data_IF_209710218491
#
_entry.id   IF_209710218491
#
_cell.length_a   1.000
_cell.length_b   1.000
_cell.length_c   1.000
_cell.angle_alpha   90.00
_cell.angle_beta   90.00
_cell.angle_gamma   90.00
#
_symmetry.space_group_name_H-M   'P 1'
#
loop_
_entity.id
_entity.type
_entity.pdbx_description
1 polymer ?
#
# COMPACT_ATOMS: atom_id res chain seq x y z
N UNK A 1 -0.61 38.83 9.83
CA UNK A 1 0.46 39.09 10.96
C UNK A 1 0.62 37.61 11.45
N UNK A 2 1.46 36.78 11.91
CA UNK A 2 1.48 35.82 12.87
C UNK A 2 0.78 34.59 12.65
N UNK A 3 1.73 33.37 12.84
CA UNK A 3 3.18 33.05 12.66
C UNK A 3 3.17 32.04 11.93
N UNK A 4 4.48 32.20 11.51
CA UNK A 4 5.01 30.66 10.01
C UNK A 4 6.10 30.00 11.75
N UNK A 5 5.77 28.69 11.60
CA UNK A 5 6.33 28.28 12.47
C UNK A 5 7.84 27.48 12.41
N UNK A 6 8.45 28.83 12.85
CA UNK A 6 9.91 28.98 12.61
C UNK A 6 10.79 27.99 13.30
N UNK A 7 11.29 26.57 12.70
CA UNK A 7 12.00 25.45 12.75
C UNK A 7 13.58 26.20 13.45
N UNK A 8 13.66 26.22 14.66
CA UNK A 8 15.21 27.11 14.95
C UNK A 8 16.46 26.37 14.17
N UNK A 9 16.66 25.29 13.87
CA UNK A 9 17.57 24.49 12.89
C UNK A 9 17.89 24.18 11.58
N UNK A 10 17.15 25.19 10.84
CA UNK A 10 17.24 24.77 9.31
C UNK A 10 16.88 25.96 8.60
N UNK A 11 18.26 26.34 7.80
CA UNK A 11 17.66 27.25 6.78
C UNK A 11 17.12 26.72 5.67
N UNK A 12 16.67 28.17 4.86
CA UNK A 12 15.94 27.80 3.47
C UNK A 12 16.18 26.53 2.43
N UNK A 13 17.37 26.23 2.94
CA UNK A 13 17.84 25.14 1.94
C UNK A 13 18.06 23.62 2.43
N UNK A 14 17.66 23.09 3.86
CA UNK A 14 17.65 22.29 4.72
C UNK A 14 18.88 22.13 5.45
N UNK A 15 19.96 22.96 5.82
CA UNK A 15 21.07 22.81 5.95
C UNK A 15 20.89 23.24 7.28
N UNK A 16 21.68 22.57 8.56
CA UNK A 16 21.45 22.94 10.01
C UNK A 16 22.43 24.06 9.96
N UNK A 17 22.11 25.49 10.72
CA UNK A 17 23.00 26.27 10.15
C UNK A 17 24.73 26.13 11.61
N UNK A 18 25.49 25.91 10.33
CA UNK A 18 26.78 26.69 11.44
C UNK A 18 26.92 27.82 11.38
N UNK A 19 26.64 28.71 12.88
CA UNK A 19 26.67 30.06 13.18
C UNK A 19 28.61 30.37 13.32
N UNK A 20 28.40 32.01 13.03
CA UNK A 20 29.95 32.16 12.52
C UNK A 20 31.43 31.93 13.59
N UNK A 21 31.81 32.33 12.69
CA UNK A 21 33.84 32.42 14.04
C UNK A 21 33.68 33.53 14.45
N UNK A 22 33.75 33.03 15.87
CA UNK A 22 34.40 33.83 16.85
C UNK A 22 34.89 32.99 17.92
N UNK A 23 35.81 33.12 18.12
CA UNK A 23 37.12 32.24 19.46
C UNK A 23 36.67 32.14 20.73
N UNK A 24 36.43 31.42 21.41
CA UNK A 24 36.60 31.00 22.53
C UNK A 24 36.39 29.37 22.71
N UNK A 25 37.47 29.02 23.66
CA UNK A 25 37.82 27.61 24.21
C UNK A 25 36.89 26.17 23.79
N UNK A 26 37.16 25.36 23.12
CA UNK A 26 37.10 24.11 22.56
C UNK A 26 36.23 23.47 24.62
N UNK A 27 35.58 22.91 24.90
CA UNK A 27 34.41 22.41 25.27
C UNK A 27 32.98 22.08 25.18
N UNK A 28 32.33 21.63 24.21
CA UNK A 28 31.21 20.96 24.64
C UNK A 28 30.80 19.86 23.78
N UNK A 29 31.01 18.75 24.24
CA UNK A 29 30.33 17.33 23.46
C UNK A 29 28.86 17.95 23.04
N UNK A 30 28.17 18.16 21.77
CA UNK A 30 27.08 18.11 21.07
C UNK A 30 26.87 16.52 21.41
N UNK A 31 25.32 16.70 22.61
CA UNK A 31 25.05 15.59 22.67
C UNK A 31 24.36 15.17 21.21
N UNK A 32 24.83 13.79 21.99
CA UNK A 32 24.66 12.27 20.45
C UNK A 32 23.12 13.03 20.25
N UNK A 33 23.01 13.12 18.55
CA UNK A 33 21.01 12.97 18.28
C UNK A 33 20.46 11.71 18.72
N UNK A 34 19.71 11.82 19.08
CA UNK A 34 18.27 10.61 19.46
C UNK A 34 18.58 9.86 18.14
N UNK A 35 17.94 8.68 18.99
CA UNK A 35 17.52 7.78 17.34
C UNK A 35 16.36 8.14 16.70
N UNK A 36 16.64 7.85 15.77
CA UNK A 36 15.27 7.84 15.37
C UNK A 36 15.22 6.63 13.93
N UNK A 37 13.80 6.54 14.15
CA UNK A 37 12.98 5.20 13.25
C UNK A 37 12.30 6.04 11.49
N UNK A 38 13.50 6.03 10.56
CA UNK A 38 13.73 6.71 9.53
C UNK A 38 12.44 6.14 8.51
N UNK A 39 12.17 4.53 8.52
CA UNK A 39 11.64 3.67 8.12
C UNK A 39 11.13 2.37 8.77
N UNK A 40 10.45 1.55 8.23
CA UNK A 40 9.61 0.37 9.13
C UNK A 40 8.85 -0.47 8.30
N UNK A 41 8.70 -1.39 8.33
CA UNK A 41 8.22 -2.13 7.31
C UNK A 41 8.01 -3.59 7.78
N UNK A 42 7.26 -4.75 7.79
CA UNK A 42 7.04 -6.24 8.23
C UNK A 42 8.19 -6.33 9.51
N UNK A 43 8.61 -5.69 10.48
CA UNK A 43 8.98 -6.15 11.83
C UNK A 43 10.77 -5.54 11.33
N UNK A 44 11.13 -5.13 10.28
CA UNK A 44 12.38 -4.88 9.76
C UNK A 44 12.48 -3.04 9.91
N UNK A 45 13.22 -2.43 10.63
CA UNK A 45 13.34 -0.93 10.29
C UNK A 45 14.39 -0.50 10.07
N UNK A 46 14.72 0.60 9.27
CA UNK A 46 15.96 1.79 9.20
C UNK A 46 15.88 2.58 10.29
N UNK A 47 17.12 2.71 11.05
CA UNK A 47 16.74 3.79 12.44
C UNK A 47 18.49 4.66 12.39
N UNK A 48 17.87 5.76 11.84
CA UNK A 48 19.35 6.77 12.29
C UNK A 48 19.59 6.70 13.84
N UNK A 49 20.76 6.71 14.06
CA UNK A 49 21.67 7.04 15.49
C UNK A 49 22.62 7.66 15.19
N UNK A 50 22.50 8.76 15.94
CA UNK A 50 23.21 9.96 16.14
C UNK A 50 24.42 9.68 16.85
N UNK A 51 25.76 10.24 17.04
CA UNK A 51 26.96 10.16 17.93
C UNK A 51 28.11 10.68 16.58
N UNK A 52 29.50 10.15 17.16
CA UNK A 52 30.27 11.06 16.89
C UNK A 52 30.76 10.68 15.01
N UNK A 53 30.04 9.36 14.71
CA UNK A 53 30.28 8.57 13.18
C UNK A 53 28.22 8.28 13.17
N UNK A 54 27.85 9.12 13.09
CA UNK A 54 26.19 8.73 12.36
C UNK A 54 25.85 7.50 11.22
N UNK A 55 25.09 6.96 11.34
CA UNK A 55 24.37 5.70 11.15
C UNK A 55 23.32 5.62 10.46
N UNK A 56 22.80 4.61 9.84
CA UNK A 56 21.89 4.60 9.57
C UNK A 56 21.69 2.33 9.82
N UNK A 57 20.92 2.27 10.56
CA UNK A 57 20.89 0.85 10.79
C UNK A 57 19.82 0.28 10.53
N UNK A 58 20.24 -0.93 9.56
CA UNK A 58 18.81 -2.04 9.28
C UNK A 58 18.33 -2.69 10.65
N UNK A 59 17.47 -3.26 10.96
CA UNK A 59 17.31 -3.94 12.33
C UNK A 59 16.35 -4.78 11.66
N UNK A 60 16.40 -5.55 12.23
CA UNK A 60 15.34 -6.61 12.07
C UNK A 60 14.76 -7.17 13.89
N UNK A 61 13.52 -7.10 14.36
CA UNK A 61 13.37 -7.24 15.27
C UNK A 61 13.70 -7.11 16.48
N UNK A 62 14.58 -5.76 16.27
CA UNK A 62 15.22 -4.83 17.09
C UNK A 62 16.93 -5.26 16.71
N UNK A 63 16.95 -6.27 16.37
CA UNK A 63 18.91 -6.56 15.83
C UNK A 63 19.52 -5.88 14.84
N UNK A 64 20.14 -5.23 14.92
CA UNK A 64 21.14 -4.62 13.99
C UNK A 64 21.43 -6.27 12.90
N UNK A 65 21.30 -5.75 11.42
CA UNK A 65 21.65 -6.90 10.52
C UNK A 65 21.89 -6.24 9.17
N UNK A 66 22.28 -5.22 9.25
CA UNK A 66 22.90 -4.26 8.38
C UNK A 66 23.40 -2.57 8.89
N UNK A 67 24.41 -2.00 8.94
CA UNK A 67 24.73 -0.84 8.78
C UNK A 67 25.20 0.26 7.45
N UNK A 68 24.96 1.19 7.66
CA UNK A 68 25.11 2.13 6.53
C UNK A 68 25.86 3.57 7.37
N UNK A 69 27.00 4.53 6.87
CA UNK A 69 27.06 5.56 7.21
C UNK A 69 26.26 6.35 6.77
N UNK A 70 25.91 7.19 8.15
CA UNK A 70 24.66 8.40 7.20
C UNK A 70 25.79 9.62 6.88
N UNK A 71 26.51 9.79 5.73
CA UNK A 71 27.50 10.85 5.54
C UNK A 71 26.90 12.10 5.19
N UNK A 72 27.49 13.10 4.74
CA UNK A 72 26.88 13.79 4.02
C UNK A 72 26.10 14.09 3.02
N UNK A 73 26.10 12.55 2.83
CA UNK A 73 25.27 12.31 0.95
C UNK A 73 23.67 11.77 1.63
N UNK A 74 23.13 12.21 3.02
CA UNK A 74 22.04 11.79 3.72
C UNK A 74 21.12 11.14 2.63
N UNK A 75 20.36 11.65 2.01
CA UNK A 75 19.33 11.22 1.15
C UNK A 75 19.87 9.28 0.71
N UNK A 76 21.10 9.88 0.00
CA UNK A 76 21.72 8.71 -0.74
C UNK A 76 21.91 7.53 0.23
N UNK A 77 22.47 7.99 1.21
CA UNK A 77 22.96 6.54 2.82
C UNK A 77 21.63 6.26 3.09
N UNK A 78 20.31 6.89 3.12
CA UNK A 78 18.84 6.58 3.66
C UNK A 78 18.39 5.67 2.57
N UNK A 79 18.61 6.24 1.47
CA UNK A 79 17.86 5.34 0.24
C UNK A 79 19.29 3.84 0.40
N UNK A 80 20.04 3.91 0.45
CA UNK A 80 21.06 2.39 0.50
C UNK A 80 20.64 1.99 1.83
N UNK A 81 20.40 2.64 3.28
CA UNK A 81 19.89 1.46 3.91
C UNK A 81 18.59 0.70 3.83
N UNK A 82 17.61 1.86 3.14
CA UNK A 82 15.58 1.63 2.77
C UNK A 82 15.98 -0.24 2.14
N UNK A 83 16.98 0.18 1.00
CA UNK A 83 17.37 -0.64 -0.05
C UNK A 83 17.78 -2.07 0.29
N UNK A 84 18.51 -2.17 1.17
CA UNK A 84 18.94 -3.55 2.25
C UNK A 84 18.01 -4.07 3.13
N UNK A 85 17.28 -2.82 3.44
CA UNK A 85 16.07 -3.54 4.36
C UNK A 85 14.51 -4.08 3.62
N UNK A 86 14.89 -3.53 2.39
CA UNK A 86 14.00 -4.38 1.40
C UNK A 86 14.07 -5.53 0.78
N UNK A 87 15.74 -5.58 0.50
CA UNK A 87 16.29 -6.60 0.12
C UNK A 87 16.65 -7.71 1.48
N UNK A 88 15.95 -7.55 2.73
CA UNK A 88 15.85 -8.38 3.87
C UNK A 88 14.52 -8.96 3.76
N UNK A 89 13.72 -8.37 3.46
CA UNK A 89 12.14 -8.59 3.51
C UNK A 89 12.29 -9.66 2.54
N UNK A 90 12.62 -9.15 1.11
CA UNK A 90 12.64 -10.07 0.52
C UNK A 90 13.00 -11.53 0.34
N UNK A 91 14.29 -11.51 1.50
CA UNK A 91 14.55 -13.06 1.76
C UNK A 91 14.06 -13.52 2.66
N UNK A 92 13.54 -12.63 3.74
CA UNK A 92 12.18 -13.67 4.94
C UNK A 92 10.95 -14.28 4.10
N UNK A 93 10.85 -12.90 3.13
CA UNK A 93 9.19 -13.57 2.43
C UNK A 93 9.43 -14.42 1.50
N UNK A 94 10.31 -14.59 0.94
CA UNK A 94 10.54 -16.09 -0.02
C UNK A 94 10.72 -17.37 0.76
N UNK A 95 11.27 -17.28 2.16
CA UNK A 95 11.34 -18.70 3.27
C UNK A 95 9.95 -18.56 3.25
N UNK A 96 8.66 -17.84 3.43
CA UNK A 96 7.53 -18.29 4.00
C UNK A 96 6.42 -18.82 2.46
N UNK A 97 6.64 -17.84 1.68
CA UNK A 97 5.81 -17.73 0.33
C UNK A 97 5.96 -19.03 -0.29
N UNK A 98 7.04 -20.28 0.06
CA UNK A 98 6.90 -21.44 -0.20
C UNK A 98 5.65 -22.46 0.41
N UNK A 99 5.32 -22.12 1.90
CA UNK A 99 4.29 -22.95 1.73
C UNK A 99 3.15 -22.37 1.50
N UNK A 100 2.36 -21.14 1.31
CA UNK A 100 1.78 -20.65 0.75
C UNK A 100 0.88 -20.71 -0.34
N UNK A 101 2.22 -21.16 -1.24
CA UNK A 101 1.54 -21.30 -2.84
C UNK A 101 1.93 -22.84 -3.20
N UNK A 102 2.16 -23.67 -2.08
CA UNK A 102 1.87 -25.42 -2.54
C UNK A 102 0.30 -25.50 -1.96
N UNK A 103 0.06 -24.72 -1.47
CA UNK A 103 -1.73 -24.63 -0.83
C UNK A 103 -2.78 -24.10 -2.12
N UNK A 104 -2.39 -23.33 -3.30
CA UNK A 104 -2.74 -23.39 -3.83
C UNK A 104 -2.62 -23.97 -5.93
N UNK A 105 -1.67 -24.71 -5.33
CA UNK A 105 -1.80 -25.70 -6.57
C UNK A 105 -2.87 -27.00 -6.76
N UNK A 106 -3.57 -26.97 -6.14
CA UNK A 106 -4.92 -28.12 -6.55
C UNK A 106 -5.65 -27.68 -7.29
N UNK A 107 -5.59 -26.80 -7.85
CA UNK A 107 -6.94 -26.02 -8.78
C UNK A 107 -6.00 -26.09 -10.56
N UNK A 108 -6.66 -26.97 -11.17
CA UNK A 108 -6.27 -27.32 -12.40
C UNK A 108 -6.93 -25.66 -13.26
N UNK A 109 -6.08 -25.16 -14.54
CA UNK A 109 -6.78 -24.40 -15.22
C UNK A 109 -7.49 -24.46 -15.97
N UNK A 110 -9.04 -24.22 -16.20
CA UNK A 110 -9.89 -24.06 -16.96
C UNK A 110 -9.28 -24.22 -18.36
N UNK A 111 -10.04 -24.78 -19.33
CA UNK A 111 -9.48 -24.54 -20.87
C UNK A 111 -9.73 -23.61 -21.51
N UNK A 112 -10.84 -22.94 -20.55
CA UNK A 112 -11.28 -21.53 -21.02
C UNK A 112 -11.22 -20.57 -19.89
N UNK A 113 -10.34 -20.14 -19.34
CA UNK A 113 -10.42 -19.32 -18.00
C UNK A 113 -11.32 -18.39 -18.16
N UNK A 114 -11.49 -17.39 -19.06
CA UNK A 114 -12.31 -16.32 -19.28
C UNK A 114 -14.09 -16.80 -19.33
N UNK A 115 -14.18 -17.46 -19.37
CA UNK A 115 -15.35 -18.39 -19.72
C UNK A 115 -15.43 -18.67 -17.91
N UNK A 116 -15.22 -19.56 -17.30
CA UNK A 116 -14.91 -19.71 -16.29
C UNK A 116 -15.30 -18.47 -15.28
N UNK A 117 -14.30 -17.82 -15.43
CA UNK A 117 -14.94 -16.55 -14.71
C UNK A 117 -15.88 -15.47 -14.90
N UNK A 118 -16.48 -15.71 -16.10
CA UNK A 118 -17.71 -14.93 -16.22
C UNK A 118 -18.64 -15.67 -15.65
N UNK A 119 -18.71 -17.09 -15.99
CA UNK A 119 -20.19 -18.07 -14.94
C UNK A 119 -19.78 -17.64 -13.55
N UNK A 120 -18.11 -17.98 -12.68
CA UNK A 120 -18.75 -17.57 -11.29
C UNK A 120 -18.67 -16.14 -11.04
N UNK A 121 -18.26 -15.15 -12.00
CA UNK A 121 -19.18 -13.95 -11.55
C UNK A 121 -20.66 -13.51 -11.66
N UNK A 122 -21.03 -14.65 -13.02
CA UNK A 122 -22.63 -13.87 -12.77
C UNK A 122 -22.93 -15.08 -11.66
N UNK A 123 -22.40 -15.59 -11.10
CA UNK A 123 -23.34 -16.87 -10.29
C UNK A 123 -22.61 -16.51 -9.49
N UNK A 124 -21.81 -15.53 -8.62
CA UNK A 124 -21.93 -14.70 -7.58
C UNK A 124 -22.51 -13.23 -7.80
N UNK A 125 -23.08 -12.54 -8.86
CA UNK A 125 -23.88 -11.41 -8.55
C UNK A 125 -24.65 -11.25 -8.02
N UNK A 126 -25.72 -12.77 -8.44
CA UNK A 126 -27.07 -12.35 -7.81
C UNK A 126 -27.13 -13.16 -5.97
N UNK A 127 -26.17 -13.92 -5.90
CA UNK A 127 -25.61 -14.33 -3.97
C UNK A 127 -25.20 -13.19 -2.80
N UNK A 128 -25.52 -13.46 -1.32
CA UNK A 128 -24.97 -12.52 -0.47
C UNK A 128 -23.00 -12.64 -1.03
N UNK A 129 -22.48 -11.16 -0.78
CA UNK A 129 -20.81 -11.00 -0.86
C UNK A 129 -20.16 -11.94 0.28
N UNK A 130 -20.12 -12.99 0.37
CA UNK A 130 -19.15 -13.51 1.76
C UNK A 130 -17.92 -13.72 1.53
N UNK A 131 -16.95 -13.50 2.51
CA UNK A 131 -15.75 -13.90 2.34
C UNK A 131 -15.18 -14.98 1.47
N UNK A 132 -15.23 -16.25 1.70
CA UNK A 132 -15.56 -17.28 1.04
C UNK A 132 -16.10 -17.20 -0.37
N UNK A 133 -17.29 -16.82 -0.68
CA UNK A 133 -17.14 -16.37 -2.06
C UNK A 133 -16.53 -15.88 -3.00
N UNK A 134 -15.90 -14.28 -2.07
CA UNK A 134 -15.46 -13.30 -3.43
C UNK A 134 -13.69 -14.23 -3.14
N UNK A 135 -13.16 -15.19 -2.23
CA UNK A 135 -12.14 -15.77 -2.16
C UNK A 135 -12.24 -16.89 -2.96
N UNK A 136 -13.40 -17.49 -3.54
CA UNK A 136 -13.13 -18.69 -4.63
C UNK A 136 -13.48 -17.61 -5.93
N UNK A 137 -14.00 -16.95 -6.37
CA UNK A 137 -13.70 -16.06 -7.73
C UNK A 137 -12.55 -15.38 -7.71
N UNK A 138 -11.78 -14.70 -6.60
CA UNK A 138 -10.80 -14.46 -6.75
C UNK A 138 -9.31 -15.82 -6.72
N UNK A 139 -9.71 -16.78 -6.09
CA UNK A 139 -8.72 -17.87 -6.18
C UNK A 139 -8.96 -18.10 -8.00
N UNK A 140 -9.72 -18.56 -9.18
CA UNK A 140 -9.76 -18.55 -10.45
C UNK A 140 -9.24 -17.40 -10.97
N UNK A 141 -9.09 -16.22 -10.72
CA UNK A 141 -8.43 -15.12 -11.19
C UNK A 141 -6.82 -15.38 -11.23
N UNK A 142 -6.33 -15.55 -10.02
CA UNK A 142 -5.15 -15.70 -9.75
C UNK A 142 -4.30 -17.07 -9.90
N UNK A 143 -5.49 -17.86 -10.27
CA UNK A 143 -4.85 -19.34 -10.99
C UNK A 143 -4.88 -18.87 -12.73
N UNK A 144 -5.53 -18.05 -13.43
CA UNK A 144 -5.25 -17.80 -14.58
C UNK A 144 -4.07 -16.11 -14.89
N UNK A 145 -3.89 -15.85 -13.69
CA UNK A 145 -2.83 -15.03 -13.73
C UNK A 145 -1.31 -15.75 -13.55
N UNK A 146 -1.34 -17.22 -12.16
CA UNK A 146 -0.26 -17.77 -12.75
C UNK A 146 0.30 -18.83 -13.52
N UNK A 147 -1.11 -19.10 -14.65
CA UNK A 147 -0.57 -19.65 -15.36
C UNK A 147 0.58 -18.94 -16.34
N UNK A 148 -0.18 -17.60 -16.37
CA UNK A 148 0.60 -16.84 -17.68
C UNK A 148 2.17 -16.72 -17.55
N UNK A 149 2.72 -17.16 -18.91
CA UNK A 149 4.04 -17.24 -18.71
C UNK A 149 4.98 -15.93 -18.43
N UNK A 150 4.52 -15.00 -18.49
CA UNK A 150 5.59 -13.78 -18.32
C UNK A 150 5.36 -13.49 -16.65
N UNK A 151 4.32 -13.78 -15.91
CA UNK A 151 4.36 -14.14 -14.45
C UNK A 151 5.08 -15.09 -14.23
N UNK A 152 5.12 -16.39 -14.71
CA UNK A 152 6.03 -17.22 -14.22
C UNK A 152 7.77 -17.15 -14.25
N UNK A 153 8.08 -16.69 -15.45
CA UNK A 153 9.54 -16.32 -15.79
C UNK A 153 9.84 -15.33 -14.72
N UNK A 154 8.91 -13.75 -14.50
CA UNK A 154 9.36 -13.05 -13.00
C UNK A 154 8.87 -13.52 -11.91
N UNK A 155 7.99 -14.77 -11.45
CA UNK A 155 8.59 -15.65 -10.20
C UNK A 155 9.46 -16.26 -10.25
N UNK A 156 10.18 -16.88 -11.18
CA UNK A 156 11.41 -17.91 -11.33
C UNK A 156 12.19 -16.53 -11.07
N UNK A 157 12.57 -15.45 -12.08
CA UNK A 157 13.79 -14.54 -11.54
C UNK A 157 13.50 -14.02 -10.13
N UNK A 158 12.50 -13.47 -9.89
CA UNK A 158 12.26 -13.32 -7.73
C UNK A 158 12.93 -14.64 -7.05
N UNK A 159 12.40 -15.61 -7.23
CA UNK A 159 12.80 -16.68 -6.15
C UNK A 159 14.34 -16.91 -6.43
N UNK A 160 15.20 -16.92 -7.66
CA UNK A 160 16.48 -16.92 -8.07
C UNK A 160 17.26 -16.10 -7.31
N UNK A 161 16.83 -14.73 -7.63
CA UNK A 161 17.88 -13.50 -6.80
C UNK A 161 17.69 -13.25 -5.44
N UNK A 162 16.48 -13.94 -4.69
CA UNK A 162 16.46 -14.06 -3.35
C UNK A 162 16.73 -15.21 -2.99
N UNK A 163 17.24 -16.13 -3.29
CA UNK A 163 17.71 -17.43 -3.21
C UNK A 163 19.59 -16.75 -2.96
N UNK A 164 19.84 -16.29 -4.11
CA UNK A 164 21.13 -15.55 -4.46
C UNK A 164 21.53 -15.05 -3.16
N UNK A 165 20.58 -13.68 -2.90
CA UNK A 165 21.08 -12.64 -2.25
C UNK A 165 20.51 -13.22 -0.69
N UNK A 166 19.89 -14.64 -0.39
CA UNK A 166 20.23 -15.32 0.60
C UNK A 166 21.42 -15.85 0.98
N UNK A 167 22.21 -16.75 0.07
CA UNK A 167 23.68 -17.08 -0.10
C UNK A 167 24.46 -16.48 0.24
N UNK A 168 24.40 -14.94 -0.27
CA UNK A 168 25.53 -13.64 -0.37
C UNK A 168 25.46 -13.20 0.96
N UNK A 169 24.15 -13.13 1.47
CA UNK A 169 24.40 -12.46 3.37
C UNK A 169 25.09 -13.59 4.27
N UNK A 170 25.57 -14.37 3.67
CA UNK A 170 26.33 -15.43 4.27
C UNK A 170 28.13 -14.55 4.30
N UNK A 171 28.01 -14.42 3.26
CA UNK A 171 29.46 -13.84 2.86
C UNK A 171 30.22 -12.63 2.63
N UNK A 172 28.85 -11.57 1.98
CA UNK A 172 29.19 -10.38 1.99
C UNK A 172 28.19 -9.24 0.99
N UNK A 173 27.49 -8.27 1.35
CA UNK A 173 26.52 -7.71 1.12
C UNK A 173 26.48 -6.72 -0.32
N UNK A 174 26.12 -7.46 -1.17
CA UNK A 174 25.76 -6.77 -2.60
C UNK A 174 24.53 -5.70 -2.78
N UNK A 175 24.94 -4.09 -3.12
CA UNK A 175 23.97 -2.83 -3.38
C UNK A 175 23.65 -3.67 -4.91
N UNK A 176 24.24 -4.11 -5.92
CA UNK A 176 23.43 -4.52 -7.07
C UNK A 176 22.99 -5.55 -7.01
N UNK A 177 23.16 -6.76 -6.31
CA UNK A 177 21.84 -7.58 -6.16
C UNK A 177 20.81 -6.68 -5.56
N UNK A 178 21.39 -6.11 -3.93
CA UNK A 178 19.74 -5.94 -3.45
C UNK A 178 18.70 -4.98 -4.29
N UNK A 179 19.64 -4.36 -5.31
CA UNK A 179 18.52 -3.44 -6.06
C UNK A 179 18.28 -4.71 -6.97
N UNK A 180 18.65 -5.35 -7.72
CA UNK A 180 17.90 -6.18 -8.65
C UNK A 180 16.63 -7.34 -8.11
N UNK A 181 17.14 -7.74 -7.02
CA UNK A 181 16.05 -8.60 -5.92
C UNK A 181 14.95 -7.49 -5.75
N UNK A 182 15.35 -6.20 -5.56
CA UNK A 182 13.66 -5.46 -5.34
C UNK A 182 13.10 -5.37 -6.32
N UNK A 183 13.80 -4.71 -7.52
CA UNK A 183 13.42 -4.51 -8.70
C UNK A 183 12.36 -5.98 -9.42
N UNK A 184 12.89 -7.13 -9.34
CA UNK A 184 12.47 -8.37 -9.76
C UNK A 184 10.87 -8.16 -8.87
N UNK A 185 11.11 -8.20 -7.38
CA UNK A 185 9.73 -8.08 -6.54
C UNK A 185 8.77 -6.90 -7.10
N UNK A 186 9.05 -6.11 -7.35
CA UNK A 186 7.99 -4.59 -8.12
C UNK A 186 7.89 -5.29 -8.87
N UNK A 187 8.56 -5.82 -10.16
CA UNK A 187 8.29 -6.08 -11.39
C UNK A 187 7.14 -6.99 -11.13
N UNK A 188 7.04 -8.16 -10.81
CA UNK A 188 6.35 -9.35 -10.51
C UNK A 188 5.19 -9.03 -9.93
N UNK A 189 5.28 -8.15 -8.76
CA UNK A 189 4.02 -7.60 -8.60
C UNK A 189 3.34 -6.46 -9.59
N UNK A 190 3.63 -6.32 -10.35
CA UNK A 190 3.16 -5.33 -11.36
C UNK A 190 2.37 -5.86 -12.40
N UNK A 191 3.03 -6.82 -12.57
CA UNK A 191 2.56 -8.20 -13.42
C UNK A 191 1.36 -8.69 -13.41
N UNK A 192 1.69 -9.14 -11.64
CA UNK A 192 0.04 -9.89 -11.56
C UNK A 192 -0.91 -8.38 -10.80
N UNK A 193 -0.63 -7.40 -11.14
CA UNK A 193 -1.78 -6.60 -10.41
C UNK A 193 -2.22 -6.33 -11.81
N UNK A 194 -1.76 -5.92 -12.92
CA UNK A 194 -2.19 -5.76 -14.55
C UNK A 194 -2.98 -6.79 -14.80
N UNK A 195 -2.11 -8.07 -14.39
CA UNK A 195 -2.61 -9.26 -15.17
C UNK A 195 -4.36 -9.43 -14.78
N UNK A 196 -4.46 -9.28 -13.30
CA UNK A 196 -5.63 -9.32 -12.77
C UNK A 196 -6.29 -8.33 -13.45
N UNK A 197 -6.26 -7.20 -13.43
CA UNK A 197 -7.11 -6.01 -13.91
C UNK A 197 -7.47 -6.65 -15.70
N UNK A 198 -6.85 -6.96 -16.36
CA UNK A 198 -6.77 -7.43 -17.76
C UNK A 198 -7.82 -8.27 -17.98
N UNK A 199 -7.87 -8.85 -16.97
CA UNK A 199 -9.40 -10.28 -16.56
C UNK A 199 -10.41 -9.66 -16.00
N UNK A 200 -10.18 -8.53 -15.01
CA UNK A 200 -11.66 -8.07 -14.46
C UNK A 200 -12.04 -7.35 -15.83
N UNK A 201 -11.08 -6.60 -16.46
CA UNK A 201 -11.74 -5.88 -17.89
C UNK A 201 -12.18 -6.67 -19.06
N UNK A 202 -11.95 -8.15 -19.01
CA UNK A 202 -12.78 -9.11 -19.77
C UNK A 202 -13.89 -9.73 -19.50
N UNK A 203 -14.11 -10.19 -18.23
CA UNK A 203 -15.64 -10.39 -17.64
C UNK A 203 -16.45 -9.09 -16.72
N UNK A 204 -15.95 -8.00 -16.85
CA UNK A 204 -16.81 -6.99 -16.16
C UNK A 204 -16.77 -5.93 -16.85
N UNK A 205 -17.61 -5.06 -16.86
CA UNK A 205 -17.79 -3.47 -17.51
C UNK A 205 -17.39 -2.62 -16.43
N UNK A 206 -15.99 -2.11 -17.16
CA UNK A 206 -15.45 -1.09 -16.17
C UNK A 206 -15.92 0.65 -16.79
N UNK A 207 -15.99 1.37 -15.82
CA UNK A 207 -16.55 2.50 -15.95
C UNK A 207 -15.79 3.32 -17.13
N UNK A 208 -16.73 4.45 -17.50
CA UNK A 208 -15.79 5.22 -18.28
C UNK A 208 -16.36 6.62 -17.64
N UNK A 209 -15.56 7.69 -17.80
CA UNK A 209 -15.83 9.07 -17.60
C UNK A 209 -17.37 9.58 -17.50
N UNK A 210 -18.24 9.07 -18.47
CA UNK A 210 -19.19 9.11 -19.16
C UNK A 210 -20.53 8.73 -17.68
N UNK A 211 -20.00 7.63 -16.66
CA UNK A 211 -20.90 7.16 -16.00
C UNK A 211 -20.81 8.03 -14.75
N UNK A 212 -19.63 9.09 -14.52
CA UNK A 212 -19.69 9.31 -13.24
C UNK A 212 -20.42 10.69 -13.06
N UNK A 213 -21.29 11.38 -11.94
CA UNK A 213 -21.58 12.93 -11.65
C UNK A 213 -20.67 13.73 -11.26
N UNK A 214 -19.58 14.26 -11.86
CA UNK A 214 -18.85 14.72 -11.08
C UNK A 214 -19.05 16.07 -11.22
N UNK A 215 -18.97 17.06 -10.42
CA UNK A 215 -19.09 18.86 -10.30
C UNK A 215 -18.48 19.20 -11.25
N UNK A 216 -19.49 20.43 -12.69
CA UNK A 216 -18.64 20.63 -13.58
C UNK A 216 -17.73 21.99 -13.11
N UNK A 217 -17.67 22.31 -11.96
CA UNK A 217 -16.95 23.52 -11.60
C UNK A 217 -15.70 22.97 -10.29
N UNK A 218 -15.35 21.46 -10.69
CA UNK A 218 -14.36 20.91 -10.04
C UNK A 218 -13.10 21.53 -10.98
N UNK A 219 -12.10 21.70 -10.28
CA UNK A 219 -10.75 22.14 -11.12
C UNK A 219 -10.16 21.31 -11.96
N UNK A 220 -9.97 22.12 -13.02
CA UNK A 220 -9.23 21.26 -14.21
C UNK A 220 -8.84 19.76 -13.96
N UNK A 221 -7.66 20.32 -13.51
CA UNK A 221 -6.08 18.98 -13.09
C UNK A 221 -6.68 18.39 -12.20
N UNK A 222 -7.75 18.45 -11.33
CA UNK A 222 -8.61 17.73 -10.12
C UNK A 222 -9.74 16.87 -10.69
N UNK A 223 -10.12 17.19 -11.90
CA UNK A 223 -11.15 16.48 -12.73
C UNK A 223 -10.85 15.49 -13.83
N UNK A 224 -9.32 15.51 -14.01
CA UNK A 224 -8.83 15.15 -14.83
C UNK A 224 -8.19 13.55 -14.12
N UNK A 225 -7.99 14.10 -12.57
CA UNK A 225 -7.65 12.73 -12.11
C UNK A 225 -8.31 11.83 -11.64
N UNK A 226 -9.86 12.58 -11.81
CA UNK A 226 -11.26 11.72 -11.25
C UNK A 226 -11.79 11.01 -12.51
N UNK A 227 -11.71 11.44 -13.30
CA UNK A 227 -11.49 11.08 -15.29
C UNK A 227 -10.56 10.15 -15.25
N UNK A 228 -9.39 9.82 -15.00
CA UNK A 228 -8.93 8.92 -15.01
C UNK A 228 -8.68 7.77 -14.11
N UNK A 229 -9.09 8.24 -12.78
CA UNK A 229 -9.08 6.92 -11.87
C UNK A 229 -10.63 6.56 -12.09
N UNK A 230 -11.37 6.85 -12.25
CA UNK A 230 -12.87 5.94 -12.53
C UNK A 230 -12.97 4.91 -13.13
N UNK A 231 -12.21 5.18 -14.26
CA UNK A 231 -12.02 3.73 -15.34
C UNK A 231 -11.06 2.62 -15.22
N UNK A 232 -10.64 2.69 -14.24
CA UNK A 232 -10.04 1.92 -13.03
C UNK A 232 -11.26 0.78 -12.40
N UNK A 233 -12.64 1.59 -12.15
CA UNK A 233 -13.80 0.70 -11.19
C UNK A 233 -14.63 0.67 -11.51
N UNK A 234 -15.64 -1.02 -11.33
CA UNK A 234 -16.89 -1.66 -12.18
C UNK A 234 -17.78 -0.15 -12.42
N UNK A 235 -18.25 -0.20 -13.62
CA UNK A 235 -19.37 0.69 -14.10
C UNK A 235 -20.33 0.36 -13.08
N UNK A 236 -20.37 -0.84 -12.91
CA UNK A 236 -22.03 -0.82 -11.75
C UNK A 236 -21.93 -0.19 -10.55
N UNK A 237 -20.04 -0.20 -9.79
CA UNK A 237 -20.07 0.43 -8.74
C UNK A 237 -20.25 1.90 -9.12
N UNK A 238 -19.57 2.23 -10.18
CA UNK A 238 -19.94 3.57 -10.22
C UNK A 238 -21.06 4.56 -10.64
N UNK A 239 -21.96 4.06 -11.43
CA UNK A 239 -23.27 3.87 -11.52
C UNK A 239 -24.12 4.35 -10.26
N UNK A 240 -23.97 3.45 -9.38
CA UNK A 240 -24.49 3.42 -8.14
C UNK A 240 -24.23 4.51 -7.13
N UNK A 241 -22.99 4.90 -7.03
CA UNK A 241 -22.22 6.30 -6.44
C UNK A 241 -23.15 7.31 -7.50
N UNK A 242 -23.26 7.51 -8.49
CA UNK A 242 -23.35 8.75 -9.48
C UNK A 242 -24.55 9.47 -9.28
N UNK A 243 -26.01 8.12 -8.37
CA UNK A 243 -26.66 9.23 -7.95
C UNK A 243 -26.73 10.31 -7.49
N UNK A 244 -25.50 10.40 -6.54
CA UNK A 244 -24.99 11.95 -5.81
C UNK A 244 -24.18 12.36 -7.11
N UNK A 245 -24.03 13.47 -6.70
CA UNK A 245 -22.52 14.78 -7.26
C UNK A 245 -21.37 14.16 -6.61
N UNK A 246 -20.73 13.96 -7.37
CA UNK A 246 -19.43 14.10 -6.61
C UNK A 246 -18.97 15.43 -6.47
N UNK A 247 -18.45 15.89 -5.97
CA UNK A 247 -17.42 16.83 -5.78
C UNK A 247 -15.82 16.89 -5.38
N UNK A 248 -15.32 17.45 -6.51
CA UNK A 248 -13.44 17.43 -6.13
C UNK A 248 -12.89 18.68 -6.46
N UNK A 249 -12.80 18.86 -4.54
CA UNK A 249 -12.06 19.91 -4.07
C UNK A 249 -10.58 19.85 -3.74
N UNK A 250 -10.10 21.11 -3.37
CA UNK A 250 -8.81 21.68 -3.18
C UNK A 250 -8.70 21.56 -1.85
N UNK A 251 -7.91 20.90 -0.98
CA UNK A 251 -7.92 21.18 0.54
C UNK A 251 -6.26 21.76 0.32
N UNK A 252 -5.80 22.73 1.38
CA UNK A 252 -4.72 23.34 2.24
C UNK A 252 -4.23 21.83 2.79
N UNK A 253 -4.83 20.71 3.34
CA UNK A 253 -4.12 20.21 4.11
C UNK A 253 -3.15 19.16 3.38
N UNK A 254 -2.26 18.36 4.00
CA UNK A 254 -1.09 17.90 3.26
C UNK A 254 -1.50 16.51 2.93
N UNK A 255 -3.09 15.90 3.12
CA UNK A 255 -3.65 14.77 2.96
C UNK A 255 -4.83 14.76 1.85
N UNK A 256 -4.94 14.02 1.12
CA UNK A 256 -6.42 14.05 0.35
C UNK A 256 -7.49 13.41 1.46
N UNK A 257 -8.88 13.51 1.87
CA UNK A 257 -9.80 12.86 2.02
C UNK A 257 -10.43 12.91 1.13
N UNK A 258 -11.68 11.55 1.59
CA UNK A 258 -13.38 11.55 1.18
C UNK A 258 -14.24 12.29 2.37
N UNK A 259 -15.00 12.87 2.00
CA UNK A 259 -15.69 13.65 3.01
C UNK A 259 -17.51 13.04 2.81
N UNK A 260 -17.94 11.91 3.85
CA UNK A 260 -18.82 11.36 3.22
C UNK A 260 -20.04 12.03 2.81
N UNK A 261 -20.53 13.66 3.89
CA UNK A 261 -21.53 13.88 4.38
C UNK A 261 -22.10 15.06 2.69
N UNK A 262 -20.55 15.70 2.93
CA UNK A 262 -21.02 16.09 1.27
C UNK A 262 -20.87 15.53 0.12
N UNK A 263 -20.66 14.00 -0.14
CA UNK A 263 -20.09 13.57 -1.00
C UNK A 263 -18.38 14.29 -2.12
N UNK A 264 -17.74 14.86 -0.79
CA UNK A 264 -16.33 15.52 -1.57
C UNK A 264 -15.40 14.73 -1.59
N UNK A 265 -14.47 14.77 -2.98
CA UNK A 265 -12.73 14.33 -2.44
C UNK A 265 -12.01 15.49 -2.35
N UNK A 266 -11.76 15.61 -1.84
CA UNK A 266 -10.16 16.73 -1.15
C UNK A 266 -9.04 16.63 -1.69
N UNK A 267 -8.48 16.99 -2.11
CA UNK A 267 -7.69 16.56 -2.96
C UNK A 267 -6.49 17.76 -2.58
N UNK A 268 -5.25 17.29 -1.94
CA UNK A 268 -3.84 18.06 -1.88
C UNK A 268 -3.83 18.41 -2.81
N UNK A 269 -2.90 19.27 -2.63
CA UNK A 269 -1.50 19.89 -3.73
C UNK A 269 -1.30 19.11 -4.47
N UNK A 270 -0.40 18.08 -3.75
CA UNK A 270 0.56 16.90 -4.36
C UNK A 270 -0.26 15.82 -4.54
N UNK A 271 -1.83 15.40 -4.56
CA UNK A 271 -2.64 14.26 -5.11
C UNK A 271 -1.54 13.58 -6.05
N UNK A 272 -1.47 12.50 -6.29
CA UNK A 272 -1.56 11.41 -7.19
C UNK A 272 -2.64 10.95 -7.86
N UNK A 273 -2.07 10.23 -9.09
CA UNK A 273 -3.81 9.41 -9.52
C UNK A 273 -4.09 8.36 -8.39
N UNK A 274 -3.23 7.22 -7.71
CA UNK A 274 -3.10 6.76 -6.45
C UNK A 274 -3.71 7.41 -5.52
N UNK A 275 -3.51 8.32 -5.16
CA UNK A 275 -4.12 8.99 -4.28
C UNK A 275 -5.65 9.27 -4.66
N UNK A 276 -6.11 9.94 -5.76
CA UNK A 276 -7.23 9.93 -5.98
C UNK A 276 -7.98 8.14 -6.25
N UNK A 277 -7.87 7.26 -6.24
CA UNK A 277 -7.84 5.90 -6.57
C UNK A 277 -8.25 5.66 -4.90
N UNK A 278 -7.35 6.36 -4.10
CA UNK A 278 -7.86 5.65 -2.42
C UNK A 278 -9.46 6.31 -2.55
N UNK A 279 -8.84 7.76 -2.04
CA UNK A 279 -10.54 8.64 -1.93
C UNK A 279 -11.45 8.20 -2.52
N UNK A 280 -11.29 7.91 -4.10
CA UNK A 280 -12.85 7.13 -5.19
C UNK A 280 -13.42 5.73 -4.30
N UNK A 281 -12.01 4.94 -4.04
CA UNK A 281 -12.50 3.58 -2.93
C UNK A 281 -13.51 4.01 -1.67
N UNK A 282 -12.74 5.19 -1.13
CA UNK A 282 -14.10 5.19 0.30
C UNK A 282 -15.84 6.06 -0.62
N UNK A 283 -15.88 7.39 -1.58
CA UNK A 283 -16.74 6.94 -2.30
C UNK A 283 -17.71 5.99 -2.77
N UNK A 284 -17.11 5.28 -3.31
CA UNK A 284 -17.54 3.60 -3.75
C UNK A 284 -18.19 2.85 -2.53
N UNK A 285 -17.36 2.45 -1.66
CA UNK A 285 -17.87 1.87 -0.50
C UNK A 285 -18.88 2.74 0.22
N UNK A 286 -18.92 4.13 0.25
CA UNK A 286 -19.88 4.74 0.96
C UNK A 286 -21.11 4.70 0.19
N UNK A 287 -21.09 4.60 -1.11
CA UNK A 287 -22.36 4.53 -2.27
C UNK A 287 -22.99 3.36 -2.45
N UNK A 288 -21.93 2.15 -2.15
CA UNK A 288 -22.56 0.81 -2.73
C UNK A 288 -22.93 -0.03 -1.48
N UNK A 289 -23.93 -0.33 -1.22
CA UNK A 289 -23.96 -0.81 0.12
C UNK A 289 -23.50 -2.47 0.61
N UNK A 290 -23.56 -3.21 -1.08
CA UNK A 290 -22.68 -4.35 -1.03
C UNK A 290 -21.30 -4.66 -1.45
N UNK A 291 -20.84 -3.21 -1.74
CA UNK A 291 -19.12 -3.34 -1.67
C UNK A 291 -18.99 -2.81 -0.15
N UNK A 292 -19.86 -2.17 0.52
CA UNK A 292 -19.78 -1.74 2.00
C UNK A 292 -19.96 -3.13 3.24
N UNK A 293 -21.00 -4.08 2.60
CA UNK A 293 -21.12 -4.89 3.33
C UNK A 293 -19.98 -5.78 3.35
N UNK A 294 -19.11 -6.21 1.85
CA UNK A 294 -17.99 -7.22 1.66
C UNK A 294 -17.18 -6.66 2.56
N UNK A 295 -16.62 -5.03 2.29
CA UNK A 295 -15.45 -4.97 3.12
C UNK A 295 -15.41 -5.10 4.57
N UNK A 296 -16.91 -4.61 5.44
CA UNK A 296 -16.99 -4.86 6.85
C UNK A 296 -17.15 -6.26 6.84
N UNK A 297 -17.86 -7.19 5.94
CA UNK A 297 -17.49 -8.46 6.44
C UNK A 297 -16.66 -9.23 6.68
N UNK A 298 -15.30 -8.83 5.65
CA UNK A 298 -13.86 -9.47 5.47
C UNK A 298 -13.32 -8.71 6.46
N UNK A 299 -13.27 -7.41 7.02
CA UNK A 299 -12.38 -6.94 7.69
C UNK A 299 -13.18 -8.18 9.53
N UNK A 300 -14.41 -7.72 9.54
CA UNK A 300 -14.88 -8.15 10.41
C UNK A 300 -14.23 -10.03 10.91
N UNK A 301 -14.53 -10.63 9.27
CA UNK A 301 -13.96 -11.84 9.67
C UNK A 301 -12.52 -12.38 10.05
N UNK A 302 -11.87 -11.19 9.69
CA UNK A 302 -9.93 -11.24 9.17
C UNK A 302 -9.79 -10.79 10.70
N UNK A 303 -10.09 -10.37 11.34
CA UNK A 303 -9.88 -9.63 12.76
C UNK A 303 -10.57 -10.37 14.01
N UNK A 304 -11.27 -11.53 13.77
CA UNK A 304 -12.38 -11.86 14.83
C UNK A 304 -11.55 -12.17 15.96
N UNK A 305 -11.51 -11.76 16.90
CA UNK A 305 -10.91 -12.41 18.40
C UNK A 305 -10.17 -10.89 18.70
N UNK A 306 -9.79 -10.11 17.59
CA UNK A 306 -8.92 -9.07 18.16
C UNK A 306 -9.60 -7.89 19.07
N UNK A 307 -8.61 -7.21 20.19
CA UNK A 307 -8.85 -6.19 20.60
C UNK A 307 -8.70 -5.36 19.59
N UNK A 308 -8.97 -3.74 19.97
CA UNK A 308 -8.90 -2.33 19.38
C UNK A 308 -7.85 -1.95 19.98
N UNK A 309 -6.51 -1.47 19.49
CA UNK A 309 -5.53 -1.11 20.04
C UNK A 309 -5.42 0.53 19.22
N UNK A 310 -4.40 1.51 19.85
CA UNK A 310 -4.41 3.26 19.34
C UNK A 310 -3.61 2.55 18.33
N UNK A 311 -3.84 3.36 17.28
CA UNK A 311 -3.04 3.78 16.16
C UNK A 311 -1.56 4.25 16.50
N UNK A 312 -1.53 5.75 17.27
CA UNK A 312 -0.81 6.26 17.77
C UNK A 312 0.45 4.63 18.61
N UNK A 313 -0.03 4.48 19.39
CA UNK A 313 0.80 3.11 19.82
C UNK A 313 1.33 2.72 18.80
N UNK A 314 0.23 1.87 18.03
CA UNK A 314 0.82 0.91 16.92
C UNK A 314 1.86 1.45 15.87
N UNK A 315 2.16 2.74 15.62
CA UNK A 315 3.43 3.28 14.83
C UNK A 315 3.90 4.05 15.61
N UNK A 316 4.13 3.85 16.23
CA UNK A 316 5.09 4.67 17.49
C UNK A 316 5.02 6.46 17.15
N UNK A 317 4.17 6.86 16.60
CA UNK A 317 3.99 8.26 16.62
C UNK A 317 2.65 8.87 17.08
N UNK A 318 2.82 10.40 17.03
CA UNK A 318 1.51 11.13 17.84
C UNK A 318 1.01 11.53 16.48
N UNK A 319 1.45 11.15 15.38
CA UNK A 319 0.15 11.58 13.59
C UNK A 319 -1.05 10.65 14.16
N UNK A 320 -1.48 10.43 14.75
CA UNK A 320 -2.74 9.99 15.48
C UNK A 320 -3.28 10.13 15.97
N UNK A 321 -4.97 10.82 15.98
CA UNK A 321 -5.23 10.90 16.84
C UNK A 321 -5.90 10.08 18.47
N UNK A 322 -5.67 10.09 19.67
CA UNK A 322 -6.31 9.34 20.95
C UNK A 322 -7.07 8.32 20.56
N UNK A 323 -8.47 9.12 19.54
CA UNK A 323 -9.46 8.26 19.63
C UNK A 323 -9.33 7.26 18.19
N UNK A 324 -7.97 7.40 17.58
CA UNK A 324 -7.88 6.24 16.19
C UNK A 324 -7.57 4.88 16.89
N UNK A 325 -8.08 4.27 16.32
CA UNK A 325 -8.22 2.75 16.76
C UNK A 325 -7.93 1.66 15.82
N UNK A 326 -7.44 0.52 15.58
CA UNK A 326 -7.19 -0.24 14.64
C UNK A 326 -6.92 -1.52 15.70
N UNK A 327 -7.54 -2.75 14.58
CA UNK A 327 -6.99 -4.19 14.92
C UNK A 327 -5.92 -4.70 13.77
N UNK A 328 -4.64 -4.49 14.08
CA UNK A 328 -3.87 -4.39 13.57
C UNK A 328 -3.67 -5.92 12.76
N UNK A 329 -4.73 -6.94 13.22
CA UNK A 329 -4.44 -8.52 12.80
C UNK A 329 -3.02 -9.00 12.59
N UNK A 330 -2.68 -9.55 11.29
CA UNK A 330 -1.66 -10.46 10.61
C UNK A 330 -1.60 -9.72 9.11
N UNK A 331 -2.52 -8.22 9.46
CA UNK A 331 -2.39 -7.46 8.05
C UNK A 331 -1.10 -6.70 7.72
N UNK A 332 -0.68 -6.95 6.32
CA UNK A 332 0.25 -6.58 6.07
C UNK A 332 0.92 -4.41 6.72
N UNK A 333 -0.52 -4.20 6.38
CA UNK A 333 -0.29 -2.81 7.04
C UNK A 333 -1.42 -2.37 7.95
N UNK A 334 -1.32 -1.77 9.10
CA UNK A 334 -2.61 -1.83 10.56
C UNK A 334 -3.08 -1.12 9.99
N UNK A 335 -2.83 -0.21 8.98
CA UNK A 335 -4.24 0.63 8.85
C UNK A 335 -5.69 0.16 8.31
N UNK A 336 -5.61 -0.78 7.30
CA UNK A 336 -6.72 -1.87 6.91
C UNK A 336 -7.58 -2.02 8.10
N UNK A 337 -6.89 -2.01 9.56
CA UNK A 337 -7.83 -2.90 10.79
C UNK A 337 -8.36 -1.68 11.20
N UNK A 338 -8.38 -0.26 10.72
CA UNK A 338 -9.02 1.16 11.46
C UNK A 338 -10.59 0.70 11.51
N UNK A 339 -10.90 1.48 12.34
CA UNK A 339 -12.27 1.37 13.10
C UNK A 339 -13.07 2.50 12.98
N UNK A 340 -14.01 2.31 11.83
CA UNK A 340 -14.75 4.01 11.87
C UNK A 340 -16.17 4.01 12.54
N UNK A 341 -16.07 5.28 13.24
CA UNK A 341 -17.77 4.95 14.04
C UNK A 341 -19.14 4.61 12.91
N UNK A 342 -18.78 5.31 11.45
CA UNK A 342 -19.18 4.87 10.64
C UNK A 342 -19.83 4.14 9.87
N UNK A 343 -18.72 2.67 9.99
CA UNK A 343 -18.99 1.68 9.14
C UNK A 343 -18.03 2.02 7.89
N UNK A 344 -17.32 2.60 7.82
CA UNK A 344 -16.63 3.15 6.49
C UNK A 344 -14.98 2.31 7.34
N UNK A 345 -14.77 1.46 5.94
CA UNK A 345 -13.26 0.92 5.93
C UNK A 345 -12.12 1.05 5.42
N UNK A 346 -11.22 1.03 5.35
CA UNK A 346 -10.00 1.42 4.87
C UNK A 346 -9.50 0.04 3.78
N UNK A 347 -10.25 -1.08 3.64
CA UNK A 347 -10.22 -2.32 2.90
C UNK A 347 -10.40 -1.84 1.31
N UNK A 348 -11.61 -1.14 0.99
CA UNK A 348 -11.77 -1.19 -0.37
C UNK A 348 -10.58 0.42 -0.99
N UNK A 349 -10.84 1.38 0.01
CA UNK A 349 -9.32 2.37 -0.65
C UNK A 349 -8.17 1.97 -0.57
N UNK A 350 -7.65 1.43 -0.03
CA UNK A 350 -6.04 0.99 0.33
C UNK A 350 -6.28 -0.44 -0.98
N UNK A 351 -6.97 -0.91 -0.92
CA UNK A 351 -7.12 -2.37 -1.75
C UNK A 351 -7.09 -1.98 -3.46
N UNK A 352 -7.51 -1.26 -3.54
CA UNK A 352 -8.17 -0.38 -5.03
C UNK A 352 -6.15 0.54 -5.35
N UNK A 353 -5.87 1.09 -4.57
CA UNK A 353 -4.22 1.67 -4.46
C UNK A 353 -3.42 1.01 -4.64
N UNK A 354 -3.50 -0.72 -3.59
CA UNK A 354 -2.86 -1.90 -4.44
C UNK A 354 -2.48 -2.35 -5.74
N UNK A 355 -3.90 -2.51 -5.84
CA UNK A 355 -4.27 -3.00 -6.81
C UNK A 355 -3.62 -2.22 -8.27
N UNK A 356 -3.28 -0.84 -7.82
CA UNK A 356 -3.61 0.07 -8.90
C UNK A 356 -1.88 0.35 -9.44
N UNK A 357 -1.09 0.27 -8.01
CA UNK A 357 -0.03 0.48 -8.35
C UNK A 357 0.91 -0.02 -6.99
N UNK A 358 0.37 -0.89 -6.78
CA UNK A 358 1.74 -1.72 -5.94
C UNK A 358 2.30 -1.10 -4.39
N UNK A 359 1.72 -0.42 -3.92
CA UNK A 359 1.85 1.13 -2.93
C UNK A 359 2.45 0.22 -1.72
N UNK A 360 1.83 -0.64 -1.11
CA UNK A 360 1.41 -1.43 0.65
C UNK A 360 2.66 -2.83 -0.48
N UNK A 361 2.56 -3.64 -1.55
CA UNK A 361 3.03 -4.53 -1.52
C UNK A 361 2.69 -5.65 -0.74
N UNK A 362 1.06 -5.58 -0.79
CA UNK A 362 0.35 -6.52 -0.03
C UNK A 362 -0.20 -7.36 -1.25
N UNK A 363 -0.33 -7.41 -2.64
CA UNK A 363 -0.39 -8.31 -3.38
C UNK A 363 1.12 -9.45 -3.44
N UNK A 364 1.75 -9.34 -2.75
CA UNK A 364 3.00 -10.51 -2.49
C UNK A 364 2.87 -10.67 -1.21
N UNK A 365 2.54 -10.05 -0.11
CA UNK A 365 2.69 -10.37 1.40
C UNK A 365 1.78 -10.70 1.67
N UNK A 366 0.28 -10.49 1.65
CA UNK A 366 -0.78 -10.92 1.65
C UNK A 366 -1.88 -11.53 0.94
N UNK A 367 -1.49 -12.54 -0.02
CA UNK A 367 -1.76 -12.83 -1.29
C UNK A 367 -3.40 -13.72 -1.24
N UNK A 368 -3.96 -13.44 0.00
CA UNK A 368 -5.27 -13.81 0.99
C UNK A 368 -6.07 -12.43 0.63
N UNK A 369 -5.49 -11.66 0.92
CA UNK A 369 -6.31 -10.37 1.08
C UNK A 369 -6.49 -9.96 -0.80
N UNK A 370 -5.25 -10.17 -1.47
CA UNK A 370 -5.06 -9.57 -2.78
C UNK A 370 -6.26 -10.38 -3.54
N UNK A 371 -5.98 -12.05 -3.74
CA UNK A 371 -6.97 -12.75 -4.07
C UNK A 371 -8.15 -12.51 -3.76
N UNK A 372 -9.24 -12.27 -1.99
CA UNK A 372 -9.81 -11.96 -2.09
C UNK A 372 -10.96 -10.41 -2.50
N UNK A 373 -9.97 -9.64 -2.40
CA UNK A 373 -10.29 -8.10 -3.26
C UNK A 373 -10.14 -8.48 -4.72
N UNK A 374 -9.76 -9.12 -5.43
CA UNK A 374 -9.51 -9.20 -6.92
C UNK A 374 -10.86 -10.13 -7.02
N UNK A 375 -11.29 -10.81 -6.19
CA UNK A 375 -12.85 -11.79 -5.96
C UNK A 375 -13.76 -10.97 -5.97
N UNK A 376 -13.95 -9.59 -5.07
CA UNK A 376 -14.96 -8.78 -5.21
C UNK A 376 -14.67 -7.56 -6.32
N UNK A 377 -13.61 -6.87 -6.95
CA UNK A 377 -13.59 -6.57 -8.29
C UNK A 377 -14.52 -7.11 -9.25
N UNK A 378 -14.32 -8.48 -9.35
CA UNK A 378 -15.23 -9.20 -9.83
C UNK A 378 -16.71 -9.40 -9.80
N UNK A 379 -16.87 -9.68 -8.73
CA UNK A 379 -18.45 -10.34 -8.40
C UNK A 379 -19.27 -9.21 -7.69
N UNK A 380 -18.67 -8.71 -6.45
CA UNK A 380 -19.48 -7.36 -6.06
C UNK A 380 -20.02 -6.04 -7.04
#
# INVERSE_FOLDING_TARGET
>A
MGAGGFNPFRDAHGRFSDRPSGGGSRETLSAPLPSKTEWEKGGVSVVFTGGRTPTYEVRHEGKVIASVPATRKWAADLFTAQLKAEAHLVTLQTASANQVVRGMAGVTSPADPIADLRAAADDARWKPVTVEAMQAVGAKVMAAVNADPKVQALRAKHEALAQELQQARLETWSDTLSRDAVNARQNLAGEIQQRALDLIAKVRDMATKNDMNIDPHAREGHRDLAEEAVEFFPKGWVKAAAKDRLRVLSTPERRSFYESYGHAINLSATALRTSMIHEMGHWLEYANPRLRGATQDYLNHRTAGETAVSMGATYGNNSYGAHEMTKPDTFKEPYLGKQYPSGSTEIASMMAEELAGGRYGITLDDPAMFQWWVGVMVAA
#
